data_IF_907310178030
#
_entry.id   IF_907310178030
#
_cell.length_a   1.000
_cell.length_b   1.000
_cell.length_c   1.000
_cell.angle_alpha   90.00
_cell.angle_beta   90.00
_cell.angle_gamma   90.00
#
_symmetry.space_group_name_H-M   'P 1'
#
loop_
_entity.id
_entity.type
_entity.pdbx_description
1 polymer ?
#
# COMPACT_ATOMS: atom_id res chain seq x y z
N UNK A 1 -20.68 -4.83 6.40
CA UNK A 1 -19.54 -4.46 5.38
C UNK A 1 -20.34 -2.61 5.16
N UNK A 2 -18.92 -2.07 5.25
CA UNK A 2 -19.19 0.07 5.19
C UNK A 2 -18.33 0.10 3.78
N UNK A 3 -19.01 0.26 2.67
CA UNK A 3 -18.48 0.19 1.41
C UNK A 3 -17.98 1.40 1.15
N UNK A 4 -18.60 2.92 2.19
CA UNK A 4 -18.14 4.10 1.85
C UNK A 4 -16.64 3.95 1.78
N UNK A 5 -15.46 3.24 2.74
CA UNK A 5 -14.05 3.39 2.45
C UNK A 5 -13.79 3.02 1.42
N UNK A 6 -14.29 2.31 0.80
CA UNK A 6 -13.52 2.07 -0.79
C UNK A 6 -14.13 2.37 -1.75
N UNK A 7 -14.87 3.59 -1.45
CA UNK A 7 -15.62 4.61 -2.65
C UNK A 7 -15.75 6.04 -1.91
N UNK A 8 -14.48 6.28 -1.42
CA UNK A 8 -14.39 7.70 -1.07
C UNK A 8 -12.40 8.02 -0.99
N UNK A 9 -12.69 9.34 -2.11
CA UNK A 9 -11.06 9.65 -1.94
C UNK A 9 -9.83 9.35 -0.95
N UNK A 10 -9.24 9.11 -1.56
CA UNK A 10 -8.24 8.73 -0.15
C UNK A 10 -6.86 9.95 -0.36
N UNK A 11 -6.13 10.29 1.09
CA UNK A 11 -5.58 11.19 0.88
C UNK A 11 -3.98 10.64 1.78
N UNK A 12 -3.26 10.95 1.35
CA UNK A 12 -1.42 10.49 1.74
C UNK A 12 -1.09 11.78 2.58
N UNK A 13 -0.11 11.73 3.17
CA UNK A 13 0.28 13.05 4.26
C UNK A 13 2.26 12.90 4.05
N UNK A 14 2.76 13.91 3.98
CA UNK A 14 3.52 14.04 4.54
C UNK A 14 4.99 13.17 3.51
N UNK A 15 5.83 12.32 4.44
CA UNK A 15 6.70 11.07 3.23
C UNK A 15 5.98 10.19 2.47
N UNK A 16 5.15 9.87 2.77
CA UNK A 16 4.45 8.85 1.81
C UNK A 16 3.74 9.78 0.81
N UNK A 17 3.48 10.89 0.87
CA UNK A 17 2.41 11.80 -0.03
C UNK A 17 3.83 12.04 -0.81
N UNK A 18 4.97 12.44 -0.67
CA UNK A 18 6.10 12.67 -1.51
C UNK A 18 6.47 11.29 -1.81
N UNK A 19 6.33 10.04 -1.30
CA UNK A 19 6.90 8.80 -2.31
C UNK A 19 6.16 8.30 -2.79
N UNK A 20 5.01 8.73 -2.90
CA UNK A 20 3.75 8.00 -4.04
C UNK A 20 3.90 9.12 -5.39
N UNK A 21 4.40 10.52 -4.97
CA UNK A 21 4.49 11.06 -6.36
C UNK A 21 5.81 11.04 -7.31
N UNK A 22 7.23 10.82 -6.44
CA UNK A 22 8.42 10.09 -6.63
C UNK A 22 7.80 9.02 -8.08
N UNK A 23 7.56 8.10 -7.09
CA UNK A 23 7.14 6.51 -7.78
C UNK A 23 6.45 6.60 -9.23
N UNK A 24 5.30 7.92 -8.89
CA UNK A 24 4.28 8.26 -10.59
C UNK A 24 5.54 9.33 -10.94
N UNK A 25 6.08 10.29 -11.31
CA UNK A 25 6.76 11.26 -11.59
C UNK A 25 7.77 10.48 -12.23
N UNK A 26 8.32 9.28 -11.75
CA UNK A 26 9.38 8.63 -12.35
C UNK A 26 9.03 7.55 -13.50
N UNK A 27 7.63 7.49 -13.80
CA UNK A 27 6.51 6.23 -14.46
C UNK A 27 7.29 5.05 -13.56
N UNK A 28 7.04 4.84 -12.59
CA UNK A 28 7.62 3.37 -12.42
C UNK A 28 5.78 2.99 -12.20
N UNK A 29 5.07 4.13 -11.97
CA UNK A 29 3.54 3.57 -11.44
C UNK A 29 3.14 4.76 -12.70
N UNK A 30 1.78 4.20 -13.28
CA UNK A 30 0.94 5.41 -14.10
C UNK A 30 0.29 6.21 -12.97
N UNK A 31 -0.76 5.78 -11.95
CA UNK A 31 -1.78 6.54 -11.30
C UNK A 31 -1.19 5.97 -9.97
N UNK A 32 -1.60 7.27 -8.90
CA UNK A 32 -1.52 7.06 -7.61
C UNK A 32 -2.11 5.64 -6.64
N UNK A 33 -3.03 5.44 -7.70
CA UNK A 33 -4.62 4.23 -7.22
C UNK A 33 -3.84 2.93 -7.26
N UNK A 34 -2.78 2.60 -8.71
CA UNK A 34 -1.82 1.59 -9.03
C UNK A 34 -0.45 1.41 -7.55
N UNK A 35 0.01 2.73 -7.01
CA UNK A 35 0.97 2.71 -6.11
C UNK A 35 0.13 2.09 -4.56
N UNK A 36 -1.49 2.68 -4.37
CA UNK A 36 -1.39 1.98 -3.27
C UNK A 36 -2.28 0.74 -3.58
N UNK A 37 -2.55 0.43 -4.35
CA UNK A 37 -3.10 -0.86 -4.56
C UNK A 37 -1.93 -1.70 -4.52
N UNK A 38 -0.68 -1.68 -4.78
CA UNK A 38 0.58 -2.70 -5.27
C UNK A 38 1.03 -1.99 -3.35
N UNK A 39 1.36 -1.31 -2.96
CA UNK A 39 1.83 -0.89 -1.45
C UNK A 39 1.23 -1.89 -0.60
N UNK A 40 -0.35 -1.80 -0.58
CA UNK A 40 -0.73 -2.77 0.81
C UNK A 40 0.10 -4.03 0.66
N UNK A 41 -0.20 -4.86 -0.23
CA UNK A 41 0.40 -6.58 -0.11
C UNK A 41 2.02 -6.62 0.04
N UNK A 42 2.75 -5.21 -0.50
CA UNK A 42 3.82 -5.40 -0.13
C UNK A 42 4.07 -4.77 1.02
N UNK A 43 3.94 -4.04 1.77
CA UNK A 43 4.12 -3.67 2.89
C UNK A 43 3.28 -5.01 3.98
N UNK A 44 2.78 -5.33 3.92
CA UNK A 44 2.17 -7.00 4.31
C UNK A 44 3.44 -7.94 4.23
N UNK A 45 4.06 -8.53 3.30
CA UNK A 45 4.80 -9.44 2.81
C UNK A 45 6.10 -8.98 3.45
N UNK A 46 6.58 -7.33 3.52
CA UNK A 46 7.68 -7.24 4.26
C UNK A 46 7.58 -7.01 6.19
N UNK A 47 6.80 -7.35 6.21
CA UNK A 47 6.09 -6.82 7.59
C UNK A 47 6.25 -4.92 8.16
N UNK A 48 6.11 -4.75 6.55
CA UNK A 48 6.04 -3.23 7.28
C UNK A 48 5.22 -2.15 7.57
N UNK A 49 4.98 -1.63 8.70
CA UNK A 49 3.98 -0.79 9.26
C UNK A 49 4.27 0.68 9.41
N UNK A 50 3.54 1.53 8.64
CA UNK A 50 4.08 3.01 9.25
C UNK A 50 2.92 3.63 9.68
N UNK A 51 2.93 4.67 10.27
CA UNK A 51 1.88 5.90 11.14
C UNK A 51 1.71 6.99 9.99
N UNK A 52 0.84 7.51 9.96
CA UNK A 52 0.75 9.16 9.39
C UNK A 52 1.61 9.93 9.22
N UNK A 53 2.07 10.29 8.39
CA UNK A 53 3.18 11.64 8.62
C UNK A 53 2.27 12.86 8.32
N UNK A 54 2.00 13.74 9.49
CA UNK A 54 1.98 14.84 9.38
C UNK A 54 2.58 15.83 10.07
N UNK A 55 4.00 16.02 9.46
CA UNK A 55 5.18 16.92 9.89
C UNK A 55 5.12 18.19 8.76
N UNK A 56 4.68 19.07 8.94
CA UNK A 56 4.65 19.86 8.11
C UNK A 56 6.39 20.38 7.34
N UNK A 57 6.38 20.73 6.13
CA UNK A 57 7.70 20.96 5.81
C UNK A 57 8.21 23.02 6.31
N UNK A 58 9.31 22.96 6.20
CA UNK A 58 10.00 24.20 6.97
C UNK A 58 9.01 25.83 5.99
N UNK A 59 8.12 25.48 4.93
CA UNK A 59 6.99 26.28 4.54
C UNK A 59 5.57 26.24 5.93
N UNK A 60 5.77 25.83 6.37
CA UNK A 60 4.38 25.18 6.64
C UNK A 60 3.53 24.50 6.68
N UNK A 61 3.75 23.61 4.98
CA UNK A 61 3.01 23.32 4.48
C UNK A 61 2.84 21.76 4.68
N UNK A 62 1.79 20.89 4.76
CA UNK A 62 1.50 19.60 4.67
C UNK A 62 1.31 19.06 3.12
N UNK A 63 2.67 18.44 3.27
CA UNK A 63 2.70 17.41 1.59
C UNK A 63 1.32 16.35 2.13
N UNK A 64 0.23 16.67 0.64
CA UNK A 64 -0.20 15.57 0.66
C UNK A 64 -0.55 15.00 -1.41
N UNK A 65 -0.93 13.90 -0.95
CA UNK A 65 -1.35 13.01 -2.36
C UNK A 65 -2.41 12.43 -1.88
N UNK A 66 -3.44 13.05 -3.26
CA UNK A 66 -4.91 12.77 -3.20
C UNK A 66 -5.15 11.58 -4.45
N UNK A 67 -6.05 10.45 -3.87
CA UNK A 67 -6.72 9.87 -4.79
C UNK A 67 -8.13 9.89 -5.00
N UNK A 68 -8.20 10.66 -6.37
CA UNK A 68 -10.05 11.18 -6.56
C UNK A 68 -11.15 10.00 -5.78
N UNK A 69 -11.99 9.83 -6.00
CA UNK A 69 -13.35 9.07 -5.91
C UNK A 69 -13.51 8.31 -6.90
N UNK A 70 -13.13 8.68 -7.86
CA UNK A 70 -13.95 7.73 -9.34
C UNK A 70 -12.63 6.76 -9.51
N UNK A 71 -11.57 7.07 -9.24
CA UNK A 71 -10.22 5.88 -9.25
C UNK A 71 -10.40 5.20 -8.45
N UNK A 72 -10.75 5.37 -7.06
CA UNK A 72 -11.37 4.20 -5.89
C UNK A 72 -12.17 3.84 -6.09
N UNK A 73 -13.49 4.58 -6.45
CA UNK A 73 -14.48 3.63 -6.99
C UNK A 73 -14.22 2.29 -8.34
N UNK A 74 -13.34 3.15 -9.03
CA UNK A 74 -13.10 2.28 -10.31
C UNK A 74 -12.44 0.78 -9.84
N UNK A 75 -11.08 1.15 -8.94
CA UNK A 75 -10.55 0.07 -8.51
C UNK A 75 -10.89 -0.51 -7.38
N UNK A 76 -11.50 -0.30 -6.76
CA UNK A 76 -12.47 -0.78 -5.65
C UNK A 76 -12.29 -2.56 -4.99
N UNK A 77 -12.45 -2.70 -6.56
CA UNK A 77 -12.60 -4.37 -5.85
C UNK A 77 -11.21 -4.52 -5.57
N UNK A 78 -10.12 -4.05 -6.42
CA UNK A 78 -9.10 -4.79 -5.66
C UNK A 78 -8.39 -4.32 -4.81
N UNK A 79 -9.14 -3.17 -4.08
CA UNK A 79 -9.09 -2.74 -2.68
C UNK A 79 -9.09 -3.28 -1.59
N UNK A 80 -10.66 -4.13 -2.11
CA UNK A 80 -11.19 -4.88 -1.13
C UNK A 80 -10.73 -6.16 -1.22
N UNK A 81 -10.37 -7.11 -2.17
CA UNK A 81 -9.76 -8.15 -1.90
C UNK A 81 -8.44 -7.56 -1.54
N UNK A 82 -7.61 -6.86 -1.54
CA UNK A 82 -5.90 -6.41 -0.95
C UNK A 82 -6.55 -6.63 1.11
N UNK A 83 -7.45 -5.97 1.19
CA UNK A 83 -8.16 -5.67 2.96
C UNK A 83 -8.42 -6.81 3.40
N UNK A 84 -9.34 -7.66 2.57
CA UNK A 84 -9.31 -9.05 3.26
C UNK A 84 -8.54 -10.20 2.86
N UNK A 85 -7.61 -10.01 1.96
CA UNK A 85 -6.10 -10.84 2.04
C UNK A 85 -5.21 -10.61 3.59
N UNK A 86 -5.17 -9.33 3.71
CA UNK A 86 -4.22 -8.73 4.78
C UNK A 86 -5.27 -9.38 6.53
N UNK A 87 -6.30 -9.14 6.35
CA UNK A 87 -7.14 -9.27 7.79
C UNK A 87 -7.26 -10.77 7.58
N UNK A 88 -7.44 -11.62 6.79
CA UNK A 88 -6.96 -13.17 6.93
C UNK A 88 -5.88 -13.11 7.25
N UNK A 89 -5.03 -13.04 6.63
CA UNK A 89 -3.57 -13.46 7.15
C UNK A 89 -2.73 -12.87 8.01
N UNK A 90 -2.79 -12.03 8.50
CA UNK A 90 -2.48 -11.43 9.76
C UNK A 90 -3.26 -11.84 11.35
N UNK A 91 -2.27 -12.89 11.36
CA UNK A 91 -2.82 -13.68 13.08
C UNK A 91 -2.04 -12.60 14.07
N UNK A 92 -1.33 -12.23 13.95
CA UNK A 92 -0.52 -11.46 14.56
C UNK A 92 -1.79 -10.40 15.39
N UNK A 93 -2.35 -9.63 14.34
CA UNK A 93 -3.22 -8.51 14.41
C UNK A 93 -4.44 -9.28 15.36
N UNK A 94 -5.07 -10.06 14.67
CA UNK A 94 -6.32 -11.07 15.26
C UNK A 94 -5.59 -12.58 15.08
N UNK A 95 -5.58 -13.28 16.22
CA UNK A 95 -5.04 -15.06 16.39
C UNK A 95 -6.20 -15.77 16.42
N UNK A 96 -7.76 -15.51 16.34
CA UNK A 96 -9.11 -16.10 15.93
C UNK A 96 -9.20 -16.08 14.69
N UNK A 97 -9.69 -17.42 13.70
CA UNK A 97 -9.31 -17.46 12.54
C UNK A 97 -11.43 -17.40 12.04
N UNK A 98 -11.58 -17.68 13.23
CA UNK A 98 -13.37 -16.99 12.76
C UNK A 98 -13.23 -15.87 12.77
N UNK A 99 -12.92 -14.94 13.71
CA UNK A 99 -12.69 -13.67 13.83
C UNK A 99 -12.11 -13.16 12.56
N UNK A 100 -11.34 -13.48 12.10
CA UNK A 100 -10.70 -13.06 10.67
C UNK A 100 -11.81 -13.55 9.60
N UNK A 101 -12.37 -14.61 9.38
CA UNK A 101 -13.42 -15.18 8.00
C UNK A 101 -14.64 -13.50 8.59
N UNK A 102 -14.80 -13.67 9.99
CA UNK A 102 -15.83 -12.48 9.82
C UNK A 102 -15.28 -11.21 9.45
N UNK A 103 -14.65 -10.77 10.16
CA UNK A 103 -14.14 -9.43 9.70
C UNK A 103 -13.89 -9.23 8.19
N UNK A 104 -13.30 -9.82 7.03
CA UNK A 104 -12.94 -10.20 6.07
C UNK A 104 -14.68 -10.45 5.32
N UNK A 105 -15.15 -11.02 5.34
CA UNK A 105 -16.10 -11.55 4.57
C UNK A 105 -17.32 -10.99 4.97
N UNK A 106 -17.99 -10.55 6.35
CA UNK A 106 -18.95 -10.10 6.64
C UNK A 106 -18.60 -8.36 7.00
N UNK A 107 -17.81 -8.34 8.12
CA UNK A 107 -18.21 -7.06 8.60
C UNK A 107 -16.35 -6.50 7.98
N UNK A 108 -16.36 -6.37 6.56
CA UNK A 108 -15.17 -5.63 5.85
C UNK A 108 -15.67 -4.40 6.18
N UNK A 109 -14.17 -3.44 6.49
CA UNK A 109 -14.07 -2.39 7.15
C UNK A 109 -15.36 -1.54 8.14
N UNK A 110 -16.07 -2.29 8.45
CA UNK A 110 -16.74 -1.79 9.97
C UNK A 110 -16.09 -1.15 10.75
N UNK A 111 -14.88 -1.49 10.98
CA UNK A 111 -14.33 -1.20 12.49
C UNK A 111 -12.87 -0.41 11.73
N UNK A 112 -12.62 0.33 12.47
CA UNK A 112 -11.64 1.60 12.38
C UNK A 112 -10.19 1.00 12.53
N UNK A 113 -10.27 0.01 13.43
CA UNK A 113 -8.72 -0.44 13.50
C UNK A 113 -8.55 -1.73 12.40
N UNK A 114 -9.26 -2.05 11.74
CA UNK A 114 -9.05 -2.69 11.01
C UNK A 114 -8.40 -2.13 9.71
N UNK A 115 -8.89 -1.05 9.31
CA UNK A 115 -8.82 -0.08 8.41
C UNK A 115 -7.50 0.73 8.54
N UNK A 116 -7.51 1.00 9.85
CA UNK A 116 -5.88 1.68 10.06
C UNK A 116 -4.84 0.52 9.95
N UNK A 117 -4.83 -0.64 10.21
CA UNK A 117 -4.39 -1.71 10.00
C UNK A 117 -4.23 -1.61 8.64
N UNK A 118 -4.84 -1.61 7.50
CA UNK A 118 -4.54 -1.88 6.54
C UNK A 118 -3.77 -0.68 5.72
N UNK A 119 -4.16 0.79 5.90
CA UNK A 119 -3.23 1.90 5.70
C UNK A 119 -2.01 1.98 6.48
N UNK A 120 -1.76 1.11 7.61
CA UNK A 120 -0.36 1.37 7.81
C UNK A 120 0.50 0.12 6.90
N UNK A 121 -0.04 -0.60 6.80
CA UNK A 121 0.87 -1.14 5.66
C UNK A 121 0.76 -0.60 4.29
N UNK A 122 -0.10 0.07 3.88
CA UNK A 122 -0.10 0.81 2.52
C UNK A 122 1.12 2.06 2.86
N UNK A 123 1.04 2.59 3.67
CA UNK A 123 2.22 3.33 4.36
C UNK A 123 3.39 3.17 3.91
N UNK A 124 3.61 1.84 4.76
CA UNK A 124 4.95 0.84 4.56
C UNK A 124 5.58 0.80 3.88
N UNK A 125 4.32 -0.04 2.78
CA UNK A 125 4.85 -1.02 1.08
C UNK A 125 5.09 0.74 0.45
N UNK A 126 4.34 1.91 0.63
CA UNK A 126 4.88 3.17 -0.12
C UNK A 126 6.52 3.34 0.20
N UNK A 127 7.01 2.98 1.48
CA UNK A 127 8.35 3.21 1.87
C UNK A 127 9.34 1.73 0.81
N UNK A 128 8.81 0.89 1.58
CA UNK A 128 9.65 0.38 0.31
C UNK A 128 9.66 -0.09 -0.98
N UNK A 129 8.67 0.36 -1.82
CA UNK A 129 8.57 0.46 -2.95
C UNK A 129 9.03 1.98 -3.56
N UNK A 130 9.47 2.74 -2.60
CA UNK A 130 10.37 4.07 -3.02
C UNK A 130 11.76 3.51 -2.36
N UNK A 131 12.22 2.84 -1.18
CA UNK A 131 13.55 2.32 -1.49
C UNK A 131 13.82 1.61 -2.24
N UNK A 132 13.21 0.71 -2.69
CA UNK A 132 13.74 -0.46 -3.43
C UNK A 132 13.80 0.01 -4.92
N UNK A 133 13.28 0.64 -5.40
CA UNK A 133 12.69 1.31 -6.92
C UNK A 133 13.60 2.78 -7.26
N UNK A 134 14.09 3.57 -6.18
CA UNK A 134 14.20 5.20 -6.47
C UNK A 134 15.37 5.38 -5.04
N UNK A 135 15.13 4.80 -4.29
CA UNK A 135 16.38 6.02 -3.23
C UNK A 135 17.54 5.52 -3.49
N UNK A 136 18.41 4.58 -3.99
CA UNK A 136 19.52 4.93 -4.56
C UNK A 136 20.12 4.98 -5.70
N UNK A 137 18.48 5.85 -6.43
CA UNK A 137 19.00 6.20 -8.11
C UNK A 137 18.79 7.43 -8.68
N UNK A 138 19.33 7.92 -9.42
CA UNK A 138 19.10 9.23 -10.32
C UNK A 138 18.54 9.50 -11.83
N UNK A 139 18.91 7.97 -12.31
CA UNK A 139 19.25 7.76 -13.58
C UNK A 139 17.47 6.93 -13.71
N UNK A 140 16.92 6.94 -14.84
CA UNK A 140 15.79 6.24 -15.49
C UNK A 140 16.35 4.79 -15.86
N UNK A 141 17.52 4.41 -16.24
CA UNK A 141 18.20 2.92 -16.26
C UNK A 141 18.34 2.40 -15.32
N UNK A 142 18.88 2.81 -13.78
CA UNK A 142 19.04 2.79 -12.76
C UNK A 142 17.36 2.16 -12.13
N UNK A 143 16.31 2.88 -12.48
CA UNK A 143 15.08 2.65 -11.76
C UNK A 143 15.01 1.16 -12.60
N UNK A 144 15.01 0.86 -13.61
CA UNK A 144 14.31 -0.34 -14.07
C UNK A 144 14.91 -1.99 -13.64
N UNK A 145 16.60 -1.63 -13.48
CA UNK A 145 17.16 -2.40 -12.89
C UNK A 145 17.16 -3.00 -11.51
N UNK A 146 16.68 -1.84 -10.54
CA UNK A 146 15.85 -1.82 -9.33
C UNK A 146 14.73 -2.68 -9.28
N UNK A 147 13.71 -2.11 -10.79
CA UNK A 147 12.30 -3.01 -10.19
C UNK A 147 12.74 -4.44 -10.98
N UNK A 148 13.70 -4.65 -11.34
CA UNK A 148 14.06 -6.08 -12.22
C UNK A 148 14.57 -6.85 -10.49
N UNK A 149 15.61 -6.60 -10.22
CA UNK A 149 16.29 -6.79 -8.61
C UNK A 149 15.32 -7.08 -7.62
N UNK A 150 14.31 -6.09 -7.75
CA UNK A 150 13.32 -6.18 -7.01
C UNK A 150 12.26 -7.21 -6.69
N UNK A 151 12.07 -7.44 -8.07
CA UNK A 151 10.78 -8.77 -9.14
C UNK A 151 11.62 -9.96 -8.74
N UNK A 152 12.68 -10.20 -8.72
CA UNK A 152 13.74 -11.20 -8.64
C UNK A 152 14.35 -11.41 -6.60
N UNK A 153 14.11 -10.53 -5.66
CA UNK A 153 13.73 -10.59 -4.78
C UNK A 153 12.81 -11.58 -3.92
N UNK A 154 11.51 -11.01 -4.67
CA UNK A 154 10.44 -11.48 -4.41
C UNK A 154 10.39 -12.43 -4.75
N UNK A 155 10.79 -13.17 -5.92
CA UNK A 155 10.80 -14.55 -6.12
C UNK A 155 11.37 -15.29 -5.49
N UNK A 156 12.53 -15.03 -5.33
CA UNK A 156 13.12 -15.64 -3.88
C UNK A 156 13.01 -15.44 -2.96
N UNK A 157 11.99 -14.59 -1.95
CA UNK A 157 11.69 -14.94 -0.89
C UNK A 157 9.99 -15.55 -1.38
N UNK A 158 9.93 -15.67 -2.02
CA UNK A 158 8.17 -16.48 -2.04
C UNK A 158 8.42 -17.99 -2.67
N UNK A 159 9.82 -18.31 -2.79
CA UNK A 159 9.38 -19.95 -4.28
C UNK A 159 9.07 -20.58 -4.52
N UNK A 160 7.83 -20.73 -3.48
CA UNK A 160 6.58 -21.89 -3.46
C UNK A 160 5.69 -21.42 -4.84
N UNK A 161 5.44 -19.89 -4.99
CA UNK A 161 4.44 -19.09 -5.57
C UNK A 161 4.92 -19.03 -6.92
N UNK A 162 6.34 -19.35 -7.20
CA UNK A 162 6.97 -19.45 -8.62
C UNK A 162 7.44 -20.32 -9.39
N UNK A 163 7.54 -21.46 -8.73
CA UNK A 163 7.76 -22.85 -9.26
C UNK A 163 6.77 -23.60 -9.16
N UNK A 164 6.89 -23.18 -11.11
CA UNK A 164 5.59 -24.38 -11.92
C UNK A 164 5.80 -25.94 -12.13
#
# INVERSE_FOLDING_TARGET
MNDNYFRREKTLYGKHAMYMKELKDKEIFSRYIDVYKAAAPIGFLYNKKEIEDKFKNSLGKLEESKIFTEQVVRESKYLKINFQLIILLDKEYENDEEKRMEKAFRNLADDENDIELFESYVRGGIEILYEKCISDSTQKDDFMDNIINFLEELKIKYPKEYSL
#
